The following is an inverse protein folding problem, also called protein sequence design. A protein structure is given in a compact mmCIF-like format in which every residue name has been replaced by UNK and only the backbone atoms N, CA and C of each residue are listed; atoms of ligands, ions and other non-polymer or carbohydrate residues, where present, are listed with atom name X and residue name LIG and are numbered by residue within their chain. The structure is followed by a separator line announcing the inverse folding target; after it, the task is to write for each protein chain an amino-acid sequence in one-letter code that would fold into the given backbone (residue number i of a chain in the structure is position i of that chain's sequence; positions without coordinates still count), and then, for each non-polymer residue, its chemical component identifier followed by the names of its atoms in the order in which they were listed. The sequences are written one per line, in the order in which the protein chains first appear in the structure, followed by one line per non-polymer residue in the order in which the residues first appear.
data_IF_724788358908
#
_entry.id   IF_724788358908
#
_cell.length_a   1.000
_cell.length_b   1.000
_cell.length_c   1.000
_cell.angle_alpha   90.00
_cell.angle_beta   90.00
_cell.angle_gamma   90.00
#
_symmetry.space_group_name_H-M   'P 1'
#
loop_
_entity.id
_entity.type
_entity.pdbx_description
1 polymer ?
#
# COMPACT_ATOMS: atom_id res chain seq x y z
N UNK A 1 10.73 8.50 10.77
CA UNK A 1 9.46 7.76 10.72
C UNK A 1 8.46 8.69 9.99
N UNK A 2 7.69 8.43 8.95
CA UNK A 2 6.89 9.26 8.19
C UNK A 2 5.56 9.05 9.03
N UNK A 3 5.72 10.27 10.11
CA UNK A 3 4.22 10.18 10.82
C UNK A 3 3.17 10.33 9.96
N UNK A 4 1.95 9.71 9.56
CA UNK A 4 0.51 10.01 9.25
C UNK A 4 -0.15 10.85 10.46
N UNK A 5 -1.15 11.65 10.04
CA UNK A 5 -2.11 11.89 10.71
C UNK A 5 -2.58 10.98 11.84
N UNK A 6 -2.61 11.31 12.94
CA UNK A 6 -3.48 9.94 13.39
C UNK A 6 -4.91 9.62 13.08
N UNK A 7 -5.58 11.10 13.02
CA UNK A 7 -7.09 10.74 12.61
C UNK A 7 -6.91 10.11 10.86
N UNK A 8 -6.17 10.28 10.00
CA UNK A 8 -5.87 9.22 8.69
C UNK A 8 -5.81 7.31 9.18
N UNK A 9 -5.47 7.65 10.20
CA UNK A 9 -5.16 6.12 10.84
C UNK A 9 -6.39 5.54 11.13
N UNK A 10 -6.99 6.04 12.20
CA UNK A 10 -8.47 5.86 12.43
C UNK A 10 -9.36 5.75 11.09
N UNK A 11 -9.28 6.82 10.15
CA UNK A 11 -10.48 6.49 9.59
C UNK A 11 -9.47 5.31 8.30
N UNK A 12 -8.42 4.84 8.10
CA UNK A 12 -8.24 3.87 7.04
C UNK A 12 -8.41 2.37 8.08
N UNK A 13 -8.20 2.65 9.43
CA UNK A 13 -9.30 1.21 10.23
C UNK A 13 -10.55 1.06 9.78
N UNK A 14 -10.86 2.47 9.83
CA UNK A 14 -12.74 2.32 9.78
C UNK A 14 -12.94 1.54 8.52
N UNK A 15 -12.27 1.71 7.24
CA UNK A 15 -12.25 1.57 5.77
C UNK A 15 -12.32 0.02 6.03
N UNK A 16 -10.89 -0.29 6.30
CA UNK A 16 -10.15 -2.08 5.94
C UNK A 16 -10.31 -2.22 7.24
N UNK A 17 -10.70 -2.25 8.46
CA UNK A 17 -10.33 -2.69 9.72
C UNK A 17 -8.85 -2.99 9.92
N UNK A 18 -8.53 -3.20 11.35
CA UNK A 18 -7.08 -3.24 12.34
C UNK A 18 -6.57 -4.23 11.77
N UNK A 19 -7.38 -5.72 11.57
CA UNK A 19 -6.14 -6.72 10.84
C UNK A 19 -6.04 -6.45 9.32
N UNK A 20 -6.20 -5.71 8.71
CA UNK A 20 -6.16 -5.62 6.95
C UNK A 20 -5.04 -3.95 7.01
N UNK A 21 -4.47 -3.73 8.12
CA UNK A 21 -3.28 -2.48 7.99
C UNK A 21 -2.35 -3.65 8.80
N UNK A 22 -1.13 -2.81 8.21
CA UNK A 22 0.16 -3.36 8.33
C UNK A 22 1.24 -2.32 8.89
N UNK A 23 1.32 -1.88 10.51
CA UNK A 23 2.39 -1.04 11.19
C UNK A 23 3.24 -1.61 11.43
N UNK A 24 3.49 -2.68 11.90
CA UNK A 24 4.74 -3.08 12.04
C UNK A 24 6.30 -3.37 11.40
N UNK A 25 7.16 -2.02 11.55
CA UNK A 25 8.16 -2.10 10.59
C UNK A 25 8.73 -3.41 10.07
N UNK A 26 8.98 -4.63 10.85
CA UNK A 26 9.32 -5.40 10.57
C UNK A 26 8.71 -6.27 9.59
N UNK A 27 7.15 -6.33 9.67
CA UNK A 27 6.54 -6.70 8.33
C UNK A 27 6.30 -5.87 6.91
N UNK A 28 6.86 -4.49 7.06
CA UNK A 28 6.39 -3.20 6.92
C UNK A 28 8.04 -3.66 5.44
N UNK A 29 9.30 -4.09 5.53
CA UNK A 29 10.22 -4.26 4.73
C UNK A 29 9.74 -4.96 3.36
N UNK A 30 8.77 -5.81 3.55
CA UNK A 30 8.54 -6.68 2.23
C UNK A 30 7.62 -5.66 1.16
N UNK A 31 7.02 -4.21 1.65
CA UNK A 31 6.50 -3.64 1.18
C UNK A 31 7.55 -2.12 0.57
N UNK A 32 8.89 -2.53 0.69
CA UNK A 32 9.71 -1.11 0.58
C UNK A 32 10.44 -1.63 -0.72
N UNK A 33 10.28 -2.88 -1.19
CA UNK A 33 10.76 -3.14 -2.62
C UNK A 33 10.16 -3.99 -3.17
N UNK A 34 10.15 -3.98 -4.52
CA UNK A 34 9.84 -5.15 -5.60
C UNK A 34 11.43 -5.86 -6.30
N UNK A 35 11.09 -6.82 -7.15
CA UNK A 35 12.19 -7.50 -8.03
C UNK A 35 13.37 -6.65 -9.09
N UNK A 36 13.43 -5.20 -8.81
CA UNK A 36 14.14 -4.17 -9.30
C UNK A 36 15.41 -4.94 -8.85
N UNK A 37 16.52 -4.98 -9.66
CA UNK A 37 17.58 -5.22 -9.32
C UNK A 37 18.51 -3.61 -9.32
N UNK A 38 18.42 -3.06 -10.10
CA UNK A 38 19.09 -1.60 -10.37
C UNK A 38 18.81 -1.19 -8.82
N UNK A 39 17.55 -0.90 -8.50
CA UNK A 39 17.52 -0.07 -7.18
C UNK A 39 18.47 -0.98 -5.87
N UNK A 40 18.19 -2.50 -5.69
CA UNK A 40 18.80 -2.78 -4.27
C UNK A 40 19.87 -2.54 -4.01
N UNK A 41 20.92 -1.57 -4.94
CA UNK A 41 22.15 -1.36 -4.23
C UNK A 41 22.49 0.60 -4.72
N UNK A 42 21.11 1.11 -4.80
CA UNK A 42 20.85 2.35 -5.20
C UNK A 42 20.11 3.56 -4.14
N UNK A 43 19.03 2.65 -3.74
CA UNK A 43 18.04 3.45 -3.34
C UNK A 43 17.99 2.99 -1.41
N UNK A 44 17.87 3.77 -0.81
CA UNK A 44 17.87 4.40 0.52
C UNK A 44 16.04 3.24 0.45
N UNK A 45 16.16 2.53 1.42
CA UNK A 45 14.43 1.80 1.43
C UNK A 45 13.88 2.97 2.59
N UNK A 46 12.68 3.07 1.62
CA UNK A 46 11.50 3.92 2.29
C UNK A 46 10.77 3.19 2.44
N UNK A 47 10.33 3.50 3.46
CA UNK A 47 9.20 3.09 4.86
C UNK A 47 8.06 3.54 4.71
N UNK A 48 6.52 3.11 3.77
CA UNK A 48 5.62 3.65 3.95
C UNK A 48 5.26 3.70 5.44
N UNK A 49 3.98 4.93 5.75
CA UNK A 49 4.01 4.95 6.92
C UNK A 49 2.94 3.93 7.43
N UNK A 50 2.26 2.95 6.70
CA UNK A 50 1.07 2.22 6.75
C UNK A 50 1.07 0.91 5.22
N UNK A 51 0.61 0.54 5.37
CA UNK A 51 -0.13 -0.68 4.59
C UNK A 51 -1.30 -1.02 4.27
N UNK A 52 -2.07 -0.68 3.81
CA UNK A 52 -3.13 -1.59 3.42
C UNK A 52 -3.79 -2.47 3.20
N UNK A 53 -4.55 -3.19 3.25
CA UNK A 53 -5.26 -4.65 2.26
C UNK A 53 -6.83 -4.60 1.88
N UNK A 54 -7.16 -3.74 1.02
CA UNK A 54 -8.81 -3.22 0.86
C UNK A 54 -9.13 -4.93 0.69
N UNK A 55 -10.38 -5.26 0.37
CA UNK A 55 -10.89 -6.30 -0.11
C UNK A 55 -11.89 -5.62 -1.22
N UNK A 56 -12.47 -4.68 -1.26
CA UNK A 56 -13.76 -4.09 -2.23
C UNK A 56 -13.01 -2.87 -2.82
N UNK A 57 -13.21 -3.12 -4.32
CA UNK A 57 -13.82 -1.61 -4.89
C UNK A 57 -13.81 -0.04 -4.15
N UNK A 58 -15.03 -0.59 -3.37
CA UNK A 58 -15.67 0.80 -2.34
C UNK A 58 -14.61 0.81 -1.48
N UNK A 59 -13.50 0.29 -0.49
CA UNK A 59 -13.04 0.42 -0.03
C UNK A 59 -11.51 1.11 -0.67
N UNK A 60 -10.97 0.56 -1.62
CA UNK A 60 -10.26 1.69 -2.29
C UNK A 60 -10.18 2.76 -2.79
N UNK A 61 -11.63 3.22 -3.43
CA UNK A 61 -12.23 4.52 -3.44
C UNK A 61 -12.17 5.19 -2.10
N UNK A 62 -12.80 4.79 -0.88
CA UNK A 62 -12.82 5.75 -0.26
C UNK A 62 -11.21 5.96 0.26
N UNK A 63 -10.27 5.25 0.17
CA UNK A 63 -8.77 5.31 0.58
C UNK A 63 -8.04 6.23 -0.59
N UNK A 64 -8.33 5.93 -1.52
CA UNK A 64 -8.04 7.01 -2.83
C UNK A 64 -8.41 8.54 -2.24
N UNK A 65 -9.51 8.84 -2.15
CA UNK A 65 -10.26 9.81 -1.70
C UNK A 65 -9.85 10.27 -0.37
N UNK A 66 -9.89 9.52 0.52
CA UNK A 66 -8.91 10.23 1.63
C UNK A 66 -7.60 10.67 1.87
N UNK A 67 -6.96 9.72 0.91
CA UNK A 67 -5.56 10.55 0.92
C UNK A 67 -5.41 11.72 -0.16
N UNK A 68 -6.31 11.28 -1.19
CA UNK A 68 -6.33 12.90 -1.99
C UNK A 68 -6.31 14.15 -1.55
N UNK A 69 -7.38 14.05 -0.40
CA UNK A 69 -7.50 15.20 0.61
C UNK A 69 -6.25 15.76 1.16
N UNK A 70 -5.44 14.93 1.88
CA UNK A 70 -4.46 15.01 2.24
C UNK A 70 -3.33 15.23 1.83
N UNK A 71 -2.69 14.99 0.92
CA UNK A 71 -1.95 14.98 -0.11
C UNK A 71 -0.74 13.99 0.53
N UNK A 72 -1.39 13.11 0.40
CA UNK A 72 -0.70 11.79 0.98
C UNK A 72 -0.59 10.66 -0.59
N UNK A 73 1.08 10.82 -0.68
CA UNK A 73 1.29 9.18 -1.87
C UNK A 73 0.47 8.25 -1.41
N UNK A 74 0.41 7.69 -2.40
CA UNK A 74 -0.10 6.01 -2.11
C UNK A 74 0.97 5.27 -3.46
N UNK A 75 0.74 4.34 -2.90
CA UNK A 75 1.73 3.28 -3.87
C UNK A 75 0.92 2.33 -4.08
N UNK A 76 0.47 1.71 -5.46
CA UNK A 76 -0.32 0.49 -5.61
C UNK A 76 0.31 -0.32 -5.89
N UNK A 77 -0.05 -1.72 -5.26
CA UNK A 77 1.12 -3.01 -5.12
C UNK A 77 0.18 -4.22 -5.24
N UNK A 78 0.42 -4.92 -6.53
CA UNK A 78 -0.03 -6.32 -6.37
C UNK A 78 1.16 -7.62 -5.87
N UNK A 79 1.31 -8.36 -6.45
CA UNK A 79 2.58 -9.54 -5.78
C UNK A 79 3.91 -8.62 -5.82
N UNK A 80 4.18 -7.93 -6.48
CA UNK A 80 5.50 -6.70 -6.01
C UNK A 80 6.44 -7.10 -6.65
N UNK A 81 6.21 -8.37 -7.81
CA UNK A 81 7.30 -8.65 -8.56
C UNK A 81 7.86 -8.03 -9.66
N UNK A 82 7.38 -6.54 -9.74
CA UNK A 82 7.70 -5.69 -10.72
C UNK A 82 9.45 -5.34 -10.60
N UNK A 83 9.97 -5.23 -12.04
CA UNK A 83 11.33 -4.88 -12.10
C UNK A 83 11.85 -3.81 -13.07
N UNK A 84 10.62 -3.09 -12.34
CA UNK A 84 10.97 -1.36 -13.12
C UNK A 84 10.57 -0.19 -11.69
N UNK A 85 10.71 -0.61 -11.14
CA UNK A 85 10.70 0.16 -8.99
C UNK A 85 9.15 0.20 -9.04
N UNK A 86 8.24 -0.10 -9.98
CA UNK A 86 6.28 0.86 -9.79
C UNK A 86 5.99 0.37 -8.33
N UNK A 87 6.29 -0.50 -7.61
CA UNK A 87 5.75 -1.24 -6.56
C UNK A 87 6.72 -0.61 -5.49
N UNK A 88 7.49 0.23 -5.69
CA UNK A 88 8.32 0.78 -4.50
C UNK A 88 8.22 1.99 -3.80
N UNK A 89 7.64 2.22 -3.31
CA UNK A 89 7.43 3.46 -1.82
C UNK A 89 8.03 4.14 -1.95
N UNK A 90 8.73 5.05 -2.96
CA UNK A 90 9.86 5.95 -2.61
C UNK A 90 9.63 7.61 -2.21
N UNK A 91 8.45 7.73 -1.92
CA UNK A 91 7.86 8.92 -1.24
C UNK A 91 7.16 8.36 0.37
N UNK A 92 7.26 7.23 0.58
CA UNK A 92 6.60 6.80 1.67
C UNK A 92 5.22 7.03 1.39
N UNK A 93 4.53 7.25 2.34
CA UNK A 93 2.98 7.77 2.33
C UNK A 93 2.34 5.97 2.47
N UNK A 94 1.16 5.58 1.97
CA UNK A 94 0.60 4.39 1.93
C UNK A 94 1.60 3.74 0.97
N UNK A 95 1.17 2.35 1.17
CA UNK A 95 1.03 1.45 0.30
C UNK A 95 -0.35 0.67 0.12
N UNK A 96 -0.23 0.71 -0.98
CA UNK A 96 -2.26 -0.03 -1.31
C UNK A 96 -2.05 -1.44 -1.54
N UNK A 97 -2.54 -2.39 -0.89
CA UNK A 97 -2.01 -3.29 -1.50
C UNK A 97 -3.21 -4.43 -2.10
N UNK A 98 -3.17 -4.68 -3.41
CA UNK A 98 -4.53 -5.26 -3.84
C UNK A 98 -4.67 -6.97 -3.73
N UNK A 99 -3.70 -7.27 -2.61
CA UNK A 99 -4.10 -8.99 -2.80
C UNK A 99 -5.27 -9.57 -1.94
N UNK A 100 -6.21 -8.95 -1.30
CA UNK A 100 -7.61 -9.30 -1.12
C UNK A 100 -8.44 -9.17 -2.03
N UNK A 101 -8.34 -8.26 -3.17
CA UNK A 101 -8.82 -8.28 -4.86
C UNK A 101 -8.76 -9.23 -5.70
N UNK A 102 -8.59 -10.81 -5.26
CA UNK A 102 -8.26 -12.12 -5.85
C UNK A 102 -9.82 -12.49 -6.25
N UNK A 103 -10.97 -12.05 -6.39
CA UNK A 103 -12.10 -12.84 -7.18
C UNK A 103 -12.39 -12.89 -8.32
N UNK A 104 -12.58 -14.29 -8.88
CA UNK A 104 -12.73 -14.48 -10.42
C UNK A 104 -14.49 -14.14 -10.23
N UNK A 105 -14.30 -12.87 -11.01
CA UNK A 105 -16.69 -12.29 -10.94
C UNK A 105 -17.11 -13.70 -11.74
N UNK A 106 -16.50 -13.77 -13.13
CA UNK A 106 -17.21 -14.34 -14.35
C UNK A 106 -15.89 -14.98 -15.16
N UNK A 107 -16.45 -16.38 -15.38
CA UNK A 107 -15.66 -16.71 -16.83
C UNK A 107 -16.79 -17.27 -17.76
N UNK A 108 -16.25 -16.73 -19.14
CA UNK A 108 -17.90 -17.28 -20.39
C UNK A 108 -17.07 -17.65 -21.15
N UNK A 109 -17.37 -19.32 -21.20
CA UNK A 109 -16.30 -20.54 -21.67
C UNK A 109 -17.43 -20.67 -22.93
#
# INVERSE_FOLDING_TARGET
MNNLNPLVIKKLQKICGSEYMVTDENLMIRYTTDETKALEKKVELRFPAVVVKPETPQQVSEILNLTSKEEIPVTPRGGGTGESGGAVPIHGGIVLSLERLDNIIEIDT
#
